data_IF_001462863173
#
_entry.id   IF_001462863173
#
_cell.length_a   1.000
_cell.length_b   1.000
_cell.length_c   1.000
_cell.angle_alpha   90.00
_cell.angle_beta   90.00
_cell.angle_gamma   90.00
#
_symmetry.space_group_name_H-M   'P 1'
#
loop_
_entity.id
_entity.type
_entity.pdbx_description
1 polymer ?
#
# COMPACT_ATOMS: atom_id res chain seq x y z
N UNK A 1 49.75 -53.35 -43.97
CA UNK A 1 48.79 -53.48 -42.20
C UNK A 1 49.21 -52.40 -41.49
N UNK A 2 48.78 -51.29 -41.15
CA UNK A 2 49.30 -50.26 -40.50
C UNK A 2 48.14 -50.43 -38.85
N UNK A 3 48.65 -50.97 -38.09
CA UNK A 3 47.92 -51.28 -36.92
C UNK A 3 47.29 -49.83 -36.18
N UNK A 4 46.42 -49.74 -35.69
CA UNK A 4 46.34 -48.74 -34.70
C UNK A 4 46.97 -47.46 -33.94
N UNK A 5 46.87 -46.61 -34.90
CA UNK A 5 47.59 -44.67 -34.51
C UNK A 5 46.74 -44.22 -33.28
N UNK A 6 47.66 -44.75 -32.67
CA UNK A 6 47.41 -43.57 -30.58
C UNK A 6 46.46 -42.35 -31.20
N UNK A 7 47.16 -41.63 -32.67
CA UNK A 7 46.17 -40.32 -32.64
C UNK A 7 44.77 -40.60 -33.26
N UNK A 8 44.30 -41.77 -33.56
CA UNK A 8 42.88 -41.94 -34.09
C UNK A 8 42.14 -41.87 -32.59
N UNK A 9 42.92 -42.80 -31.59
CA UNK A 9 42.69 -43.00 -30.45
C UNK A 9 42.38 -41.34 -29.62
N UNK A 10 43.25 -40.85 -30.12
CA UNK A 10 43.31 -39.77 -28.71
C UNK A 10 42.49 -38.39 -29.39
N UNK A 11 42.12 -38.58 -31.09
CA UNK A 11 41.25 -37.71 -31.49
C UNK A 11 39.67 -37.94 -31.33
N UNK A 12 39.37 -39.32 -31.23
CA UNK A 12 38.31 -39.53 -30.84
C UNK A 12 37.51 -39.26 -29.06
N UNK A 13 38.85 -39.40 -28.45
CA UNK A 13 38.74 -38.95 -26.96
C UNK A 13 38.27 -37.56 -27.00
N UNK A 14 38.92 -36.06 -27.59
CA UNK A 14 38.94 -35.30 -28.00
C UNK A 14 37.77 -35.12 -28.21
N UNK A 15 37.20 -35.46 -29.07
CA UNK A 15 35.56 -35.42 -29.95
C UNK A 15 34.79 -35.94 -28.73
N UNK A 16 35.22 -36.58 -27.80
CA UNK A 16 33.93 -37.41 -27.13
C UNK A 16 34.06 -36.18 -25.87
N UNK A 17 35.47 -35.34 -25.33
CA UNK A 17 34.98 -34.35 -24.17
C UNK A 17 34.19 -33.33 -25.39
N UNK A 18 35.10 -32.63 -25.85
CA UNK A 18 34.26 -31.62 -26.38
C UNK A 18 32.74 -31.93 -26.56
N UNK A 19 32.08 -32.88 -26.69
CA UNK A 19 30.68 -33.46 -26.84
C UNK A 19 30.31 -33.36 -25.41
N UNK A 20 30.73 -33.97 -24.55
CA UNK A 20 30.12 -34.14 -22.94
C UNK A 20 30.98 -32.56 -22.17
N UNK A 21 31.31 -31.53 -22.52
CA UNK A 21 31.36 -30.11 -22.39
C UNK A 21 30.47 -29.21 -23.16
N UNK A 22 29.98 -29.77 -24.72
CA UNK A 22 28.59 -29.12 -25.30
C UNK A 22 27.31 -29.77 -24.65
N UNK A 23 27.21 -31.29 -23.92
CA UNK A 23 26.23 -31.54 -23.34
C UNK A 23 26.20 -30.72 -21.89
N UNK A 24 27.53 -30.56 -21.15
CA UNK A 24 27.28 -30.05 -19.89
C UNK A 24 26.79 -28.42 -19.80
N UNK A 25 27.25 -28.00 -21.12
CA UNK A 25 26.99 -26.30 -21.37
C UNK A 25 25.37 -26.07 -21.49
N UNK A 26 24.89 -27.14 -22.37
CA UNK A 26 23.48 -27.21 -22.45
C UNK A 26 22.33 -27.31 -21.54
N UNK A 27 23.11 -27.84 -20.53
CA UNK A 27 22.26 -28.54 -19.24
C UNK A 27 22.48 -27.05 -17.89
N UNK A 28 23.76 -26.31 -18.29
CA UNK A 28 23.45 -25.43 -17.25
C UNK A 28 23.12 -23.80 -17.72
N UNK A 29 22.75 -23.92 -19.64
CA UNK A 29 22.20 -22.74 -20.29
C UNK A 29 20.65 -23.00 -19.30
N UNK A 30 19.80 -24.27 -19.31
CA UNK A 30 18.86 -24.88 -19.44
C UNK A 30 18.83 -24.63 -17.52
N UNK A 31 19.54 -25.25 -16.75
CA UNK A 31 19.56 -24.21 -15.65
C UNK A 31 19.63 -22.95 -15.25
N UNK A 32 19.78 -21.92 -15.85
CA UNK A 32 20.10 -20.14 -16.15
C UNK A 32 18.55 -20.13 -16.70
N UNK A 33 18.03 -20.64 -17.35
CA UNK A 33 16.55 -20.24 -18.15
C UNK A 33 15.91 -20.75 -16.71
N UNK A 34 15.71 -21.76 -15.95
CA UNK A 34 14.89 -22.52 -15.13
C UNK A 34 15.02 -20.66 -13.75
N UNK A 35 16.11 -21.22 -13.76
CA UNK A 35 16.31 -20.21 -12.73
C UNK A 35 16.29 -18.42 -12.88
N UNK A 36 16.01 -17.94 -14.33
CA UNK A 36 15.83 -16.96 -14.58
C UNK A 36 14.10 -16.64 -14.14
N UNK A 37 13.18 -17.64 -15.01
CA UNK A 37 11.60 -17.78 -14.69
C UNK A 37 11.66 -17.84 -13.52
N UNK A 38 12.19 -18.58 -12.43
CA UNK A 38 11.94 -18.67 -11.32
C UNK A 38 12.07 -17.05 -10.28
N UNK A 39 13.17 -16.70 -10.75
CA UNK A 39 13.72 -15.18 -10.33
C UNK A 39 12.43 -13.98 -10.90
N UNK A 40 12.09 -14.45 -11.89
CA UNK A 40 11.02 -13.84 -12.62
C UNK A 40 9.55 -13.92 -11.76
N UNK A 41 9.61 -14.85 -11.57
CA UNK A 41 7.92 -15.40 -11.10
C UNK A 41 8.27 -15.14 -9.33
N UNK A 42 9.39 -14.88 -8.55
CA UNK A 42 9.25 -14.61 -7.68
C UNK A 42 9.04 -13.53 -7.35
N UNK A 43 7.95 -13.39 -6.93
CA UNK A 43 7.34 -11.76 -5.62
C UNK A 43 8.30 -11.22 -5.33
N UNK A 44 8.61 -9.90 -5.74
CA UNK A 44 9.54 -9.09 -4.69
C UNK A 44 9.13 -8.88 -3.68
N UNK A 45 9.56 -9.40 -2.01
CA UNK A 45 9.27 -9.25 -0.39
C UNK A 45 10.02 -8.74 -0.81
N UNK A 46 9.94 -7.36 -0.67
CA UNK A 46 10.69 -5.84 0.23
C UNK A 46 10.31 -5.88 2.03
N UNK A 47 11.10 -6.62 2.61
CA UNK A 47 11.37 -5.96 4.22
C UNK A 47 11.68 -4.83 4.32
N UNK A 48 10.87 -3.61 4.45
CA UNK A 48 11.44 -2.27 4.90
C UNK A 48 10.21 -2.75 6.70
N UNK A 49 11.77 -2.74 7.35
CA UNK A 49 11.06 -2.03 9.06
C UNK A 49 11.80 -1.26 9.38
N UNK A 50 10.95 -0.02 9.46
CA UNK A 50 10.94 0.89 9.91
C UNK A 50 11.24 1.15 11.89
N UNK A 51 12.07 1.53 12.36
CA UNK A 51 12.05 1.29 13.53
C UNK A 51 11.24 1.64 14.67
N UNK A 52 9.72 1.75 14.01
CA UNK A 52 8.24 2.08 14.77
C UNK A 52 7.75 0.91 14.65
N UNK A 53 7.75 -0.60 13.89
CA UNK A 53 6.88 -1.30 13.35
C UNK A 53 7.36 -2.10 14.30
N UNK A 54 6.45 -3.09 14.64
CA UNK A 54 6.99 -4.59 15.96
C UNK A 54 6.86 -5.71 14.70
N UNK A 55 6.16 -5.46 13.45
CA UNK A 55 5.58 -6.66 12.57
C UNK A 55 6.10 -6.34 11.06
N UNK A 56 6.52 -7.52 10.67
CA UNK A 56 7.50 -7.60 9.23
C UNK A 56 6.27 -7.06 8.27
N UNK A 57 7.14 -6.13 7.77
CA UNK A 57 6.14 -5.55 6.07
C UNK A 57 6.73 -6.33 4.87
N UNK A 58 5.66 -7.17 4.53
CA UNK A 58 5.94 -7.97 3.45
C UNK A 58 5.01 -7.32 2.27
N UNK A 59 5.68 -7.61 0.98
CA UNK A 59 5.07 -7.17 -0.29
C UNK A 59 4.72 -8.26 -1.19
N UNK A 60 3.89 -8.33 -1.41
CA UNK A 60 3.27 -9.95 -2.27
C UNK A 60 2.45 -8.72 -3.64
N UNK A 61 3.38 -8.78 -4.74
CA UNK A 61 2.63 -8.07 -5.83
C UNK A 61 2.73 -6.59 -5.38
N UNK A 62 1.24 -6.56 -5.81
CA UNK A 62 1.12 -5.23 -5.80
C UNK A 62 -0.06 -5.28 -4.04
N UNK A 63 0.11 -6.31 -2.99
CA UNK A 63 -0.70 -6.19 -2.15
C UNK A 63 0.30 -6.30 -0.79
N UNK A 64 0.18 -4.50 -0.18
CA UNK A 64 0.92 -4.49 0.97
C UNK A 64 0.33 -5.31 2.36
N UNK A 65 1.48 -5.82 3.32
CA UNK A 65 1.15 -6.26 4.87
C UNK A 65 0.08 -5.33 5.38
N UNK A 66 -0.44 -6.57 6.24
CA UNK A 66 -1.36 -5.63 7.25
C UNK A 66 -0.81 -5.01 8.28
N UNK A 67 0.32 -5.22 8.38
CA UNK A 67 1.28 -4.52 9.40
C UNK A 67 1.84 -2.79 8.44
N UNK A 68 1.70 -3.15 7.31
CA UNK A 68 1.54 -1.94 6.16
C UNK A 68 0.99 -0.84 6.49
N UNK A 69 -0.27 -1.19 6.08
CA UNK A 69 -1.15 -0.79 5.92
C UNK A 69 -1.87 -0.03 7.27
N UNK A 70 -1.90 -0.95 8.39
CA UNK A 70 -2.21 -0.35 9.87
C UNK A 70 -1.20 1.00 10.55
N UNK A 71 0.16 0.68 9.84
CA UNK A 71 0.92 1.90 10.28
C UNK A 71 1.10 3.03 9.41
N UNK A 72 0.72 2.92 8.11
CA UNK A 72 0.41 3.68 7.50
C UNK A 72 -0.92 4.86 7.58
N UNK A 73 -1.66 3.51 7.73
CA UNK A 73 -3.30 4.33 8.30
C UNK A 73 -3.08 5.07 9.40
N UNK A 74 -2.18 4.54 10.62
CA UNK A 74 -2.38 5.36 12.16
C UNK A 74 -1.19 6.62 11.94
N UNK A 75 -0.60 6.50 11.21
CA UNK A 75 0.54 7.60 10.34
C UNK A 75 -0.61 8.58 10.30
N UNK A 76 -1.54 8.30 9.38
CA UNK A 76 -2.31 9.58 8.34
C UNK A 76 -3.39 10.02 9.53
N UNK A 77 -3.94 9.19 10.33
CA UNK A 77 -4.85 9.56 11.16
C UNK A 77 -4.21 10.76 11.91
N UNK A 78 -2.67 10.20 12.75
CA UNK A 78 -2.06 11.14 13.55
C UNK A 78 -1.58 12.32 13.11
N UNK A 79 -1.25 12.59 11.40
CA UNK A 79 -1.11 13.60 10.63
C UNK A 79 -2.57 14.36 10.40
N UNK A 80 -3.46 13.71 9.86
CA UNK A 80 -4.69 14.94 10.23
C UNK A 80 -5.34 14.97 11.48
N UNK A 81 -5.60 14.01 12.47
CA UNK A 81 -5.95 14.54 13.78
C UNK A 81 -5.14 15.80 14.83
N UNK A 82 -3.87 15.73 14.21
CA UNK A 82 -2.86 16.78 14.70
C UNK A 82 -2.71 17.70 14.64
N UNK A 83 -3.58 18.60 13.10
CA UNK A 83 -3.46 19.29 12.30
C UNK A 83 -3.52 20.80 13.59
N UNK A 84 -2.91 21.23 13.06
CA UNK A 84 -2.94 23.49 14.08
C UNK A 84 -2.95 24.24 12.89
N UNK A 85 -3.17 25.39 13.24
CA UNK A 85 -2.39 26.28 12.47
C UNK A 85 -0.78 26.35 12.13
N UNK A 86 -0.14 26.20 13.27
CA UNK A 86 1.03 26.15 13.04
C UNK A 86 2.04 25.19 12.18
N UNK A 87 1.41 23.79 12.14
CA UNK A 87 1.82 22.85 11.33
C UNK A 87 1.12 22.32 10.12
N UNK A 88 -0.26 23.27 9.79
CA UNK A 88 -1.06 23.07 8.33
C UNK A 88 -0.30 22.89 7.44
N UNK A 89 0.50 23.12 6.99
CA UNK A 89 1.70 23.64 5.43
C UNK A 89 2.08 21.84 5.56
N UNK A 90 3.00 21.97 6.47
CA UNK A 90 3.69 20.21 6.83
C UNK A 90 2.71 19.24 6.84
N UNK A 91 1.91 19.38 7.36
CA UNK A 91 0.29 18.24 7.33
C UNK A 91 0.52 17.85 5.85
N UNK A 92 0.01 18.75 5.38
CA UNK A 92 -1.18 18.76 4.34
C UNK A 92 0.20 18.46 2.80
N UNK A 93 1.49 19.44 3.33
CA UNK A 93 2.17 18.30 1.98
C UNK A 93 3.10 17.18 2.26
N UNK A 94 2.76 16.66 3.41
CA UNK A 94 2.93 15.14 3.38
C UNK A 94 2.02 14.24 2.89
N UNK A 95 0.92 14.79 3.51
CA UNK A 95 -0.40 13.86 2.90
C UNK A 95 -0.57 14.04 1.43
N UNK A 96 -0.77 15.08 1.03
CA UNK A 96 -1.13 15.40 -0.45
C UNK A 96 -0.04 14.06 -1.42
N UNK A 97 1.20 13.95 -0.83
CA UNK A 97 2.29 12.91 -1.69
C UNK A 97 1.67 11.44 -1.49
N UNK A 98 1.00 11.38 -0.59
CA UNK A 98 0.13 9.95 -0.03
C UNK A 98 -1.04 9.74 -0.66
N UNK A 99 -1.67 10.92 -1.92
CA UNK A 99 -2.88 10.72 -2.18
C UNK A 99 -2.43 10.80 -3.66
N UNK A 100 -3.33 9.74 -4.75
CA UNK A 100 -3.25 9.79 -6.27
C UNK A 100 -3.50 11.26 -6.72
N UNK A 101 -3.17 11.71 -7.93
CA UNK A 101 -2.81 13.56 -7.77
C UNK A 101 -4.19 14.01 -8.49
N UNK A 102 -5.05 12.95 -8.65
CA UNK A 102 -6.31 13.09 -9.21
C UNK A 102 -7.46 13.48 -7.59
N UNK A 103 -6.84 13.36 -6.83
CA UNK A 103 -7.90 12.95 -5.50
C UNK A 103 -6.68 14.41 -4.31
N UNK A 104 -5.70 14.34 -4.34
CA UNK A 104 -5.18 15.04 -3.90
C UNK A 104 -5.44 16.62 -3.50
N UNK A 105 -5.74 16.99 -4.68
CA UNK A 105 -6.35 19.09 -4.33
C UNK A 105 -7.74 19.06 -3.85
N UNK A 106 -8.12 18.12 -3.81
CA UNK A 106 -9.65 17.80 -2.64
C UNK A 106 -9.33 17.95 -1.19
N UNK A 107 -8.26 16.45 -1.07
CA UNK A 107 -7.82 16.35 0.13
C UNK A 107 -7.23 17.85 1.34
N UNK A 108 -6.12 18.36 0.33
CA UNK A 108 -5.92 19.71 0.53
C UNK A 108 -6.79 20.49 0.49
N UNK A 109 -7.86 21.16 0.13
CA UNK A 109 -8.99 21.47 0.17
C UNK A 109 -9.65 21.19 1.17
N UNK A 110 -10.02 20.23 1.48
CA UNK A 110 -10.71 19.67 3.06
C UNK A 110 -9.80 19.53 3.97
N UNK A 111 -8.59 19.26 3.91
CA UNK A 111 -7.50 19.82 5.14
C UNK A 111 -7.67 21.36 5.84
N UNK A 112 -7.04 22.30 4.72
CA UNK A 112 -7.45 23.75 4.97
C UNK A 112 -8.27 24.15 5.07
N UNK A 113 -9.46 23.96 4.83
CA UNK A 113 -11.18 24.28 5.57
C UNK A 113 -10.74 24.09 6.93
N UNK A 114 -10.42 22.94 7.48
CA UNK A 114 -10.66 22.15 8.82
C UNK A 114 -9.95 23.22 9.51
N UNK A 115 -8.47 23.38 9.41
CA UNK A 115 -7.83 24.66 9.70
C UNK A 115 -8.27 25.60 10.07
N UNK A 116 -8.89 26.11 9.40
CA UNK A 116 -9.69 27.38 8.93
C UNK A 116 -10.62 27.15 10.03
N UNK A 117 -11.45 26.06 10.45
CA UNK A 117 -12.30 26.14 10.87
C UNK A 117 -12.12 26.16 12.70
N UNK A 118 -10.97 25.78 12.32
CA UNK A 118 -10.18 25.17 14.03
C UNK A 118 -9.76 27.02 14.50
N UNK A 119 -9.44 27.60 13.77
CA UNK A 119 -8.63 29.24 13.65
C UNK A 119 -9.99 30.00 14.41
N UNK A 120 -11.17 30.11 13.64
CA UNK A 120 -12.38 30.65 13.80
C UNK A 120 -13.17 30.09 15.03
N UNK A 121 -13.23 29.18 15.23
CA UNK A 121 -13.69 28.92 16.57
C UNK A 121 -12.38 28.83 17.97
N UNK A 122 -11.52 29.26 17.54
CA UNK A 122 -10.07 29.49 18.79
C UNK A 122 -10.41 28.29 19.01
N UNK A 123 -10.11 27.09 18.78
CA UNK A 123 -9.80 25.45 19.75
C UNK A 123 -8.70 24.98 18.64
N UNK A 124 -8.24 24.32 19.57
CA UNK A 124 -6.97 23.41 19.38
C UNK A 124 -7.48 21.91 19.51
N UNK A 125 -7.54 21.11 18.69
CA UNK A 125 -7.67 19.88 18.76
C UNK A 125 -6.55 18.75 18.78
N UNK A 126 -6.46 17.47 19.17
CA UNK A 126 -5.42 16.62 19.14
C UNK A 126 -6.34 15.78 19.57
N UNK A 127 -5.71 14.62 19.16
CA UNK A 127 -5.98 13.34 18.29
C UNK A 127 -5.26 11.83 19.08
N UNK A 128 -5.60 11.56 19.90
CA UNK A 128 -4.63 9.78 20.68
C UNK A 128 -5.46 8.66 20.23
N UNK A 129 -4.66 8.02 19.27
CA UNK A 129 -5.07 6.83 19.03
C UNK A 129 -5.09 6.00 20.46
N UNK A 130 -6.64 4.75 20.53
CA UNK A 130 -6.42 4.29 21.26
C UNK A 130 -6.39 2.52 20.90
N UNK A 131 -6.96 2.47 19.81
CA UNK A 131 -6.89 1.44 18.90
C UNK A 131 -7.07 0.95 17.69
N UNK A 132 -6.29 0.09 17.04
CA UNK A 132 -6.93 -0.09 15.58
C UNK A 132 -7.24 -1.13 15.02
N UNK A 133 -7.99 -1.09 14.08
CA UNK A 133 -8.86 -2.35 13.88
C UNK A 133 -8.58 -2.50 12.35
N UNK A 134 -8.06 -3.08 11.38
CA UNK A 134 -7.76 -3.86 9.83
C UNK A 134 -8.96 -4.82 10.29
N UNK A 135 -9.76 -4.78 8.54
CA UNK A 135 -10.37 -5.51 8.09
C UNK A 135 -10.00 -5.85 6.56
N UNK A 136 -9.48 -7.43 6.18
CA UNK A 136 -8.86 -7.82 5.13
C UNK A 136 -9.79 -7.63 3.79
N UNK A 137 -11.28 -7.68 4.21
CA UNK A 137 -12.21 -8.08 3.89
C UNK A 137 -12.41 -6.91 2.65
N UNK A 138 -12.76 -5.97 3.29
CA UNK A 138 -12.77 -4.49 2.88
C UNK A 138 -11.30 -3.37 2.42
N UNK A 139 -10.37 -4.35 3.07
CA UNK A 139 -8.84 -3.30 2.41
C UNK A 139 -9.15 -2.40 3.71
N UNK A 140 -9.54 -2.02 5.03
CA UNK A 140 -9.58 -0.79 5.64
C UNK A 140 -9.45 -0.65 7.07
N UNK A 141 -8.07 0.38 7.14
CA UNK A 141 -7.93 0.56 8.54
C UNK A 141 -8.85 1.67 9.32
N UNK A 142 -9.44 1.20 10.34
CA UNK A 142 -9.98 2.35 11.22
C UNK A 142 -9.16 2.63 12.67
N UNK A 143 -8.91 4.12 12.91
CA UNK A 143 -7.96 4.47 14.24
C UNK A 143 -8.92 4.95 14.97
N UNK A 144 -9.24 4.38 15.53
CA UNK A 144 -9.98 4.48 16.66
C UNK A 144 -9.08 5.72 18.34
N UNK A 145 -9.70 6.42 18.60
CA UNK A 145 -9.01 6.96 19.65
C UNK A 145 -9.73 8.60 20.05
N UNK A 146 -9.69 9.22 21.22
CA UNK A 146 -10.03 10.20 21.37
C UNK A 146 -9.37 11.64 21.08
N UNK A 147 -10.54 12.55 20.84
CA UNK A 147 -10.11 13.68 20.50
C UNK A 147 -10.39 14.81 21.28
N UNK A 148 -9.02 15.17 21.81
CA UNK A 148 -9.40 16.26 22.74
C UNK A 148 -9.21 17.50 22.00
N UNK A 149 -10.31 18.78 22.27
CA UNK A 149 -10.44 20.11 21.83
C UNK A 149 -10.62 20.49 22.93
N UNK A 150 -9.47 22.00 22.81
CA UNK A 150 -9.56 22.83 23.91
C UNK A 150 -9.72 23.86 23.23
N UNK A 151 -10.44 25.32 23.63
CA UNK A 151 -10.93 26.29 23.50
C UNK A 151 -9.50 27.32 23.88
N UNK A 152 -8.59 28.05 22.48
CA UNK A 152 -7.68 29.11 23.32
C UNK A 152 -7.67 30.15 23.98
N UNK A 153 -9.54 30.31 24.33
CA UNK A 153 -9.67 31.21 24.92
C UNK A 153 -10.06 31.32 26.14
N UNK A 154 -10.61 30.11 26.80
CA UNK A 154 -11.14 29.92 28.17
C UNK A 154 -10.25 28.64 28.60
N UNK A 155 -9.67 28.02 27.62
CA UNK A 155 -9.03 27.07 28.23
C UNK A 155 -9.45 25.66 28.51
N UNK A 156 -11.08 25.45 28.57
CA UNK A 156 -11.77 24.75 28.88
C UNK A 156 -11.63 23.61 27.77
N UNK A 157 -11.96 22.14 28.48
CA UNK A 157 -11.91 20.77 26.80
C UNK A 157 -13.02 20.45 27.32
N UNK A 158 -13.12 19.67 26.32
CA UNK A 158 -13.93 18.49 25.75
C UNK A 158 -12.86 17.72 25.37
N UNK A 159 -13.14 15.90 25.95
CA UNK A 159 -13.07 14.97 24.86
C UNK A 159 -14.12 14.08 24.41
N UNK A 160 -14.04 13.69 22.79
CA UNK A 160 -15.01 12.61 22.38
C UNK A 160 -13.98 11.76 21.49
N UNK A 161 -15.03 10.80 21.62
CA UNK A 161 -14.63 9.46 20.57
C UNK A 161 -14.95 9.63 19.14
N UNK A 162 -13.51 9.21 18.76
CA UNK A 162 -13.51 10.01 16.87
C UNK A 162 -12.74 8.62 16.61
N UNK A 163 -13.20 8.46 15.66
CA UNK A 163 -12.50 7.63 14.55
C UNK A 163 -11.88 7.69 12.90
N UNK A 164 -10.90 7.09 12.76
CA UNK A 164 -10.11 8.12 11.08
C UNK A 164 -10.90 6.45 10.30
N UNK A 165 -11.19 6.55 9.27
CA UNK A 165 -10.88 5.31 8.31
C UNK A 165 -10.27 5.25 7.04
N UNK A 166 -9.28 4.62 6.99
CA UNK A 166 -8.25 4.87 5.86
C UNK A 166 -7.88 3.81 4.90
N UNK A 167 -8.22 3.40 3.49
CA UNK A 167 -7.76 2.93 2.50
C UNK A 167 -6.16 3.44 2.19
N UNK A 168 -5.44 2.34 2.29
CA UNK A 168 -3.73 2.30 1.73
C UNK A 168 -3.56 0.87 0.61
N UNK A 169 -3.21 1.54 -0.27
CA UNK A 169 -2.98 0.97 -1.44
C UNK A 169 -1.35 0.70 -1.75
N UNK A 170 -0.68 -0.13 -1.67
CA UNK A 170 1.26 0.24 -2.14
C UNK A 170 1.28 0.37 -3.36
N UNK A 171 1.95 1.29 -4.18
CA UNK A 171 1.93 1.63 -5.41
C UNK A 171 3.57 2.12 -5.51
N UNK A 172 4.15 1.30 -6.37
CA UNK A 172 5.84 1.19 -6.27
C UNK A 172 6.32 1.02 -4.95
N UNK A 173 6.02 0.52 -3.63
CA UNK A 173 6.49 0.41 -2.61
C UNK A 173 5.76 1.60 -1.80
N UNK A 174 5.54 2.82 -2.23
CA UNK A 174 4.55 3.82 -1.70
C UNK A 174 3.51 3.49 -1.03
N UNK A 175 2.88 4.28 -0.10
CA UNK A 175 2.25 4.19 0.30
C UNK A 175 0.83 4.98 -0.57
N UNK A 176 -0.11 4.55 -0.79
CA UNK A 176 -1.44 5.74 -1.15
C UNK A 176 -2.73 5.47 -0.74
N UNK A 177 -2.69 6.31 0.16
CA UNK A 177 -4.28 6.54 0.46
C UNK A 177 -5.27 6.89 -1.04
N UNK A 178 -6.01 5.74 -0.49
CA UNK A 178 -7.26 5.87 -1.85
C UNK A 178 -8.98 6.08 -1.39
N UNK A 179 -9.02 6.17 0.14
CA UNK A 179 -10.15 6.58 0.85
C UNK A 179 -9.47 6.79 2.28
N UNK A 180 -10.26 8.49 2.99
CA UNK A 180 -10.38 8.79 3.97
C UNK A 180 -11.18 9.59 4.47
N UNK A 181 -11.65 9.40 5.41
CA UNK A 181 -12.88 9.91 5.71
C UNK A 181 -12.92 9.59 7.87
N UNK A 182 -13.90 10.59 8.17
CA UNK A 182 -13.68 10.71 9.69
C UNK A 182 -14.65 11.23 10.19
N UNK A 183 -14.88 10.75 11.49
CA UNK A 183 -16.46 10.80 12.19
C UNK A 183 -16.29 10.01 13.98
N UNK A 184 -17.50 10.97 14.39
CA UNK A 184 -17.27 11.03 15.94
C UNK A 184 -17.98 9.58 16.08
N UNK A 185 -17.21 8.64 17.49
CA UNK A 185 -17.74 7.65 17.74
C UNK A 185 -16.75 6.35 17.19
N UNK A 186 -16.96 4.82 18.13
CA UNK A 186 -16.53 3.78 17.31
C UNK A 186 -16.46 3.52 16.26
N UNK A 187 -16.11 2.93 15.60
CA UNK A 187 -16.04 2.06 14.33
C UNK A 187 -17.33 1.09 14.61
N UNK A 188 -18.27 1.22 13.78
CA UNK A 188 -19.32 0.16 13.75
C UNK A 188 -19.30 -1.02 12.34
N UNK A 189 -17.98 -1.08 12.63
CA UNK A 189 -17.16 -2.28 11.88
C UNK A 189 -18.25 -3.26 10.85
N UNK A 190 -19.01 -3.86 11.21
CA UNK A 190 -20.01 -4.94 10.73
C UNK A 190 -20.90 -4.08 9.68
N UNK A 191 -21.35 -2.69 10.43
CA UNK A 191 -22.14 -1.98 8.98
C UNK A 191 -21.56 -1.39 8.17
N UNK A 192 -20.50 -1.16 8.37
CA UNK A 192 -19.33 -0.43 7.60
C UNK A 192 -19.29 -1.44 6.60
N UNK A 193 -18.75 -2.53 6.97
CA UNK A 193 -18.25 -3.41 6.10
C UNK A 193 -19.46 -3.89 4.57
N UNK A 194 -20.45 -4.45 5.52
CA UNK A 194 -21.56 -4.33 4.89
C UNK A 194 -22.11 -3.50 3.52
N UNK A 195 -22.07 -2.05 4.23
CA UNK A 195 -22.01 -1.06 3.15
C UNK A 195 -20.81 -0.44 2.12
N UNK A 196 -19.71 -0.90 2.60
CA UNK A 196 -18.25 -1.26 1.56
C UNK A 196 -18.64 -1.90 0.41
N UNK A 197 -18.87 -2.94 0.85
CA UNK A 197 -19.40 -4.43 -0.04
C UNK A 197 -20.60 -4.26 -1.18
N UNK A 198 -21.28 -3.30 -0.56
CA UNK A 198 -22.35 -2.64 -1.53
C UNK A 198 -22.11 -2.28 -2.75
N UNK A 199 -21.33 -0.82 -1.82
CA UNK A 199 -20.32 -0.38 -3.01
C UNK A 199 -19.25 -0.65 -3.77
N UNK A 200 -18.92 -1.31 -3.20
CA UNK A 200 -17.75 -2.01 -4.37
C UNK A 200 -18.25 -2.59 -5.10
N UNK A 201 -19.79 -3.41 -5.22
CA UNK A 201 -20.57 -3.84 -6.19
C UNK A 201 -21.16 -3.11 -7.33
N UNK A 202 -21.40 -2.00 -6.75
CA UNK A 202 -22.13 -1.13 -7.40
C UNK A 202 -20.94 -0.63 -8.30
N UNK A 203 -20.11 0.10 -7.86
CA UNK A 203 -18.75 0.16 -8.48
C UNK A 203 -18.44 -0.62 -10.14
N UNK A 204 -18.34 -1.77 -9.11
CA UNK A 204 -17.90 -3.09 -10.75
C UNK A 204 -18.74 -3.44 -11.47
N UNK A 205 -20.09 -3.09 -10.88
CA UNK A 205 -21.20 -2.75 -11.94
C UNK A 205 -21.22 -2.01 -13.07
N UNK A 206 -20.63 -0.44 -12.37
CA UNK A 206 -20.50 0.13 -13.00
C UNK A 206 -19.27 0.51 -13.98
N UNK A 207 -18.22 0.29 -13.22
CA UNK A 207 -17.17 -0.08 -14.46
C UNK A 207 -17.59 -1.47 -15.25
N UNK A 208 -18.26 -1.96 -15.26
CA UNK A 208 -18.50 -3.29 -16.22
C UNK A 208 -19.24 -2.91 -17.23
N UNK A 209 -19.96 -1.83 -16.65
CA UNK A 209 -21.38 -1.27 -18.33
C UNK A 209 -20.28 -0.27 -18.90
N UNK A 210 -19.58 0.51 -18.18
CA UNK A 210 -18.66 1.88 -19.13
C UNK A 210 -17.90 1.12 -20.39
N UNK A 211 -17.10 0.05 -19.75
CA UNK A 211 -16.88 -0.75 -20.49
C UNK A 211 -17.07 -1.70 -21.74
N UNK A 212 -18.69 -2.12 -21.26
CA UNK A 212 -19.25 -2.90 -22.23
C UNK A 212 -19.64 -2.06 -23.38
N UNK A 213 -20.10 -0.98 -22.97
CA UNK A 213 -20.48 0.74 -24.09
C UNK A 213 -19.35 0.81 -24.55
N UNK A 214 -18.00 1.01 -24.26
CA UNK A 214 -17.16 1.62 -25.25
C UNK A 214 -16.51 0.55 -25.84
N UNK A 215 -16.49 -0.70 -25.82
CA UNK A 215 -16.18 -2.17 -26.63
C UNK A 215 -16.81 -2.03 -27.76
N UNK A 216 -18.24 -1.43 -27.83
CA UNK A 216 -19.17 -1.53 -29.19
C UNK A 216 -19.05 -0.52 -29.79
N UNK A 217 -18.23 0.27 -29.63
CA UNK A 217 -18.02 1.81 -30.54
C UNK A 217 -16.64 1.36 -31.35
N UNK A 218 -16.08 0.22 -31.48
CA UNK A 218 -14.81 -0.11 -32.49
C UNK A 218 -15.03 -1.48 -33.10
N UNK A 219 -15.99 -1.73 -33.74
CA UNK A 219 -16.58 -2.74 -34.92
C UNK A 219 -17.24 -1.97 -35.63
#
# INVERSE_FOLDING_TARGET
>A
MFNNSKALRSWSHSVALARVLAQSNLALTIAVIVLTWAVLSKDETVIVVPPTFTEEITFVGNKASEAYKTGWGLFAANMAGNISERNSRFVVDTLRKMFKAKDADEYERQLLSQVEALKVRGVRETFTPLDLIYNSEVDTVWVYGDKKTVSTRSGASTTQKYTYEVRIIASAGMPKIVHFTQYPGAPNTRKRVVKMREQKAEQEKAEAAEQAQTGSTEE
#
